data_IF_302060940695
#
_entry.id   IF_302060940695
#
_cell.length_a   1.000
_cell.length_b   1.000
_cell.length_c   1.000
_cell.angle_alpha   90.00
_cell.angle_beta   90.00
_cell.angle_gamma   90.00
#
_symmetry.space_group_name_H-M   'P 1'
#
loop_
_entity.id
_entity.type
_entity.pdbx_description
1 polymer ?
#
# COMPACT_ATOMS: atom_id res chain seq x y z
N UNK A 1 -29.88 29.20 51.13
CA UNK A 1 -29.97 27.57 50.79
C UNK A 1 -28.33 27.48 50.73
N UNK A 2 -27.50 27.45 51.62
CA UNK A 2 -26.78 25.56 51.64
C UNK A 2 -26.99 25.01 50.16
N UNK A 3 -25.85 24.56 49.63
CA UNK A 3 -24.39 23.83 50.09
C UNK A 3 -23.50 23.71 49.43
N UNK A 4 -22.05 23.56 50.31
CA UNK A 4 -21.00 23.72 49.95
C UNK A 4 -21.01 22.10 49.66
N UNK A 5 -19.45 21.29 48.68
CA UNK A 5 -19.29 20.10 48.82
C UNK A 5 -17.93 20.17 47.26
N UNK A 6 -16.95 20.55 47.35
CA UNK A 6 -15.97 19.94 47.86
C UNK A 6 -15.02 18.47 47.56
N UNK A 7 -14.08 18.72 46.87
CA UNK A 7 -13.27 17.52 46.54
C UNK A 7 -13.51 15.93 45.40
N UNK A 8 -12.72 15.59 44.44
CA UNK A 8 -11.75 15.25 44.17
C UNK A 8 -10.83 15.19 43.56
N UNK A 9 -9.71 15.31 43.90
CA UNK A 9 -8.24 14.84 43.53
C UNK A 9 -7.81 13.81 42.54
N UNK A 10 -7.52 13.67 41.99
CA UNK A 10 -7.11 12.57 40.94
C UNK A 10 -5.99 12.75 40.20
N UNK A 11 -4.68 12.85 40.70
CA UNK A 11 -3.42 13.02 40.15
C UNK A 11 -3.30 10.75 39.85
N UNK A 12 -2.56 10.53 39.00
CA UNK A 12 -1.66 9.51 38.14
C UNK A 12 -2.73 7.89 38.48
N UNK A 13 -2.67 7.65 36.77
CA UNK A 13 -1.71 6.65 36.40
C UNK A 13 -1.81 6.87 35.08
N UNK A 14 -0.80 6.24 34.67
CA UNK A 14 0.15 6.49 33.13
C UNK A 14 -1.07 5.24 31.68
N UNK A 15 -1.14 6.48 30.61
CA UNK A 15 -1.72 5.39 29.72
C UNK A 15 -1.96 6.27 28.74
N UNK A 16 -1.54 7.00 28.34
CA UNK A 16 -1.97 7.95 26.83
C UNK A 16 -2.66 6.65 25.93
N UNK A 17 -4.18 6.81 26.15
CA UNK A 17 -4.52 6.12 25.01
C UNK A 17 -4.45 6.48 24.14
N UNK A 18 -3.91 6.28 22.94
CA UNK A 18 -3.54 6.73 21.39
C UNK A 18 -5.27 6.96 20.64
N UNK A 19 -5.93 8.15 20.43
CA UNK A 19 -7.02 7.80 19.54
C UNK A 19 -6.72 7.24 17.84
N UNK A 20 -7.39 5.84 18.27
CA UNK A 20 -7.32 6.13 16.32
C UNK A 20 -7.69 6.74 15.41
N UNK A 21 -7.04 6.51 14.48
CA UNK A 21 -7.95 7.75 13.18
C UNK A 21 -7.84 6.84 12.30
N UNK A 22 -9.07 7.39 11.84
CA UNK A 22 -9.34 5.85 10.64
C UNK A 22 -9.20 7.44 8.81
N UNK A 23 -8.10 7.02 8.29
CA UNK A 23 -8.02 7.92 7.05
C UNK A 23 -8.36 7.09 6.04
N UNK A 24 -10.10 7.64 5.37
CA UNK A 24 -10.55 7.18 4.18
C UNK A 24 -10.00 7.94 2.15
N UNK A 25 -9.40 8.75 2.86
CA UNK A 25 -8.68 9.25 1.52
C UNK A 25 -7.60 8.78 0.93
N UNK A 26 -8.24 8.14 -0.37
CA UNK A 26 -6.53 7.44 -0.31
C UNK A 26 -6.29 7.78 -2.30
N UNK A 27 -4.88 7.25 -2.32
CA UNK A 27 -4.34 7.67 -4.27
C UNK A 27 -5.50 6.51 -4.57
N UNK A 28 -4.95 7.01 -6.37
CA UNK A 28 -5.90 5.76 -6.69
C UNK A 28 -4.90 4.46 -6.79
N UNK A 29 -3.77 4.44 -6.71
CA UNK A 29 -2.80 3.50 -6.77
C UNK A 29 -3.40 2.41 -5.78
N UNK A 30 -3.44 3.35 -3.99
CA UNK A 30 -4.43 2.61 -3.14
C UNK A 30 -5.32 2.08 -3.31
N UNK A 31 -6.32 2.26 -4.18
CA UNK A 31 -7.67 2.24 -4.42
C UNK A 31 -7.57 0.65 -5.35
N UNK A 32 -7.04 1.02 -6.52
CA UNK A 32 -6.48 -0.55 -7.43
C UNK A 32 -6.11 -1.35 -6.69
N UNK A 33 -4.62 -1.21 -5.55
CA UNK A 33 -4.67 -2.16 -4.53
C UNK A 33 -5.88 -2.64 -3.88
N UNK A 34 -7.36 -2.47 -3.93
CA UNK A 34 -8.36 -2.57 -2.97
C UNK A 34 -8.58 -2.13 -1.78
N UNK A 35 -7.70 -0.75 -1.43
CA UNK A 35 -7.66 -0.31 -0.10
C UNK A 35 -9.20 0.42 -0.17
N UNK A 36 -9.69 0.26 1.16
CA UNK A 36 -11.06 1.22 1.18
C UNK A 36 -10.76 2.10 2.74
N UNK A 37 -9.99 1.81 3.72
CA UNK A 37 -9.35 3.06 4.39
C UNK A 37 -7.78 2.28 5.55
N UNK A 38 -7.17 3.61 5.79
CA UNK A 38 -6.20 3.25 6.88
C UNK A 38 -6.32 3.42 7.81
N UNK A 39 -6.31 2.39 8.85
CA UNK A 39 -6.10 2.81 10.30
C UNK A 39 -5.07 3.07 10.84
N UNK A 40 -5.11 4.24 11.75
CA UNK A 40 -4.03 4.90 12.42
C UNK A 40 -3.57 4.76 13.56
N UNK A 41 -2.67 3.78 14.15
CA UNK A 41 -2.59 3.90 16.04
C UNK A 41 -1.00 4.28 15.98
N UNK A 42 -0.87 5.12 17.48
CA UNK A 42 0.63 5.24 17.69
C UNK A 42 0.94 4.13 19.03
N UNK A 43 1.55 3.59 18.90
CA UNK A 43 2.00 2.25 19.89
C UNK A 43 3.62 3.04 20.34
N UNK A 44 3.82 3.55 21.36
CA UNK A 44 4.92 3.91 22.33
C UNK A 44 6.20 4.46 20.94
N UNK A 45 5.78 5.49 20.40
CA UNK A 45 6.05 6.25 19.54
C UNK A 45 6.52 5.97 18.04
N UNK A 46 6.10 5.03 17.95
CA UNK A 46 5.61 4.09 16.10
C UNK A 46 4.34 4.30 16.30
N UNK A 47 4.21 4.90 14.87
CA UNK A 47 2.84 4.99 14.25
C UNK A 47 2.45 3.84 13.08
N UNK A 48 1.12 3.29 13.70
CA UNK A 48 1.45 2.08 13.12
C UNK A 48 0.39 2.10 12.43
N UNK A 49 0.08 1.80 10.85
CA UNK A 49 -0.28 1.87 9.75
C UNK A 49 -1.05 0.77 9.13
N UNK A 50 -2.45 0.18 9.39
CA UNK A 50 -3.53 -0.77 9.33
C UNK A 50 -4.37 -0.71 8.04
N UNK A 51 -3.96 -1.69 7.01
CA UNK A 51 -4.75 -1.45 5.47
C UNK A 51 -6.44 -2.04 5.78
N UNK A 52 -7.60 -1.68 5.34
CA UNK A 52 -8.95 -2.33 5.03
C UNK A 52 -8.52 -2.50 3.76
N UNK A 53 -8.52 -3.90 3.32
CA UNK A 53 -8.85 -4.02 1.80
C UNK A 53 -10.20 -4.87 1.65
N UNK A 54 -10.64 -4.48 0.46
CA UNK A 54 -12.02 -5.24 -0.10
C UNK A 54 -11.79 -6.51 -1.16
N UNK A 55 -10.10 -6.39 -2.00
CA UNK A 55 -10.03 -6.99 -2.59
C UNK A 55 -8.21 -7.67 -3.11
N UNK A 56 -8.39 -8.20 -3.75
CA UNK A 56 -6.70 -8.98 -3.95
C UNK A 56 -5.91 -7.85 -5.32
N UNK A 57 -4.91 -7.54 -5.45
CA UNK A 57 -4.30 -7.09 -6.50
C UNK A 57 -3.75 -8.59 -6.64
N UNK A 58 -2.65 -8.24 -7.99
CA UNK A 58 -1.51 -8.96 -8.83
C UNK A 58 -0.03 -7.80 -8.59
N UNK A 59 0.90 -8.65 -7.97
CA UNK A 59 1.88 -8.55 -7.81
C UNK A 59 3.24 -9.68 -8.43
N UNK A 60 3.70 -9.92 -9.66
CA UNK A 60 4.35 -10.95 -9.63
C UNK A 60 4.36 -12.08 -9.51
N UNK A 61 2.74 -12.26 -10.21
CA UNK A 61 1.65 -13.61 -10.49
C UNK A 61 1.35 -13.88 -8.65
N UNK A 62 1.55 -13.17 -7.64
CA UNK A 62 1.03 -13.35 -6.55
C UNK A 62 -0.23 -12.56 -5.93
N UNK A 63 -1.15 -12.76 -5.65
CA UNK A 63 -2.65 -12.51 -5.35
C UNK A 63 -1.77 -12.16 -3.56
N UNK A 64 -2.29 -10.69 -3.64
CA UNK A 64 -1.72 -9.85 -3.03
C UNK A 64 -2.81 -8.92 -1.81
N UNK A 65 -2.77 -9.25 -0.63
CA UNK A 65 -4.09 -8.72 0.23
C UNK A 65 -3.51 -7.68 1.21
N UNK A 66 -3.39 -6.36 1.43
CA UNK A 66 -2.56 -5.79 2.75
C UNK A 66 -3.22 -5.69 3.34
N UNK A 67 -4.63 -6.11 3.92
CA UNK A 67 -4.62 -6.18 4.73
C UNK A 67 -3.97 -7.93 5.81
N UNK A 68 -2.91 -8.47 5.25
CA UNK A 68 -2.17 -9.13 5.79
C UNK A 68 -0.49 -7.96 6.20
N UNK A 69 -0.33 -7.09 5.92
CA UNK A 69 0.82 -6.11 6.21
C UNK A 69 0.28 -4.84 7.31
N UNK A 70 1.18 -4.41 8.21
CA UNK A 70 0.72 -3.46 8.44
C UNK A 70 2.29 -2.27 7.76
N UNK A 71 2.46 -1.03 7.76
CA UNK A 71 3.49 -0.40 7.98
C UNK A 71 3.69 0.44 9.33
N UNK A 72 4.89 0.26 10.10
CA UNK A 72 5.33 0.89 11.18
C UNK A 72 6.19 2.08 10.48
N UNK A 73 5.87 3.16 11.30
CA UNK A 73 6.42 4.41 11.03
C UNK A 73 7.57 4.94 12.40
N UNK A 74 8.69 4.86 12.70
CA UNK A 74 9.17 5.54 13.73
C UNK A 74 10.13 6.86 13.13
N UNK A 75 9.45 8.00 13.26
CA UNK A 75 10.43 9.31 12.73
C UNK A 75 10.08 9.47 11.08
N UNK A 76 11.18 9.29 10.41
CA UNK A 76 11.66 9.04 8.80
C UNK A 76 11.45 7.76 8.57
N UNK A 77 11.58 6.41 9.68
CA UNK A 77 12.01 5.34 8.93
C UNK A 77 10.72 4.48 8.76
N UNK A 78 10.23 3.74 7.57
CA UNK A 78 9.35 2.67 7.80
C UNK A 78 9.20 1.24 7.70
N UNK A 79 8.56 0.54 8.45
CA UNK A 79 8.91 -1.28 8.09
C UNK A 79 7.64 -1.75 7.91
N UNK A 80 7.93 -2.52 6.79
CA UNK A 80 6.79 -3.49 6.91
C UNK A 80 6.73 -4.59 7.94
N UNK A 81 5.28 -4.99 7.86
CA UNK A 81 5.40 -5.94 9.13
C UNK A 81 4.26 -7.10 8.72
N UNK A 82 4.50 -8.44 8.30
CA UNK A 82 3.55 -9.20 8.11
C UNK A 82 2.81 -9.18 9.44
N UNK A 83 1.58 -9.67 9.12
CA UNK A 83 0.58 -9.88 10.37
C UNK A 83 0.65 -11.44 10.82
N UNK A 84 0.83 -12.34 9.34
CA UNK A 84 0.92 -13.90 10.02
C UNK A 84 2.78 -13.85 10.49
N UNK A 85 2.48 -14.88 12.07
CA UNK A 85 3.46 -14.63 12.82
C UNK A 85 4.49 -15.37 11.63
N UNK A 86 3.92 -16.38 11.01
CA UNK A 86 5.02 -17.40 10.08
C UNK A 86 6.03 -16.87 9.38
N UNK A 87 5.31 -15.39 8.88
CA UNK A 87 6.45 -14.37 8.19
C UNK A 87 6.84 -13.74 8.65
N UNK A 88 8.31 -13.99 8.93
CA UNK A 88 9.31 -12.91 9.40
C UNK A 88 10.08 -12.18 8.35
N UNK A 89 9.50 -10.46 8.31
CA UNK A 89 9.53 -9.80 7.51
C UNK A 89 10.60 -8.56 7.95
N UNK A 90 11.27 -8.99 9.50
CA UNK A 90 12.02 -7.99 10.11
C UNK A 90 12.98 -6.83 9.65
N UNK A 91 13.48 -7.26 8.25
CA UNK A 91 14.30 -6.78 7.05
C UNK A 91 13.91 -5.30 6.31
N UNK A 92 12.54 -5.27 6.01
CA UNK A 92 12.17 -4.80 5.20
C UNK A 92 11.89 -3.27 5.25
N UNK A 93 12.50 -2.44 5.24
CA UNK A 93 12.69 -0.82 5.74
C UNK A 93 12.81 0.55 4.94
N UNK A 94 12.14 1.60 4.52
CA UNK A 94 12.79 2.28 4.05
C UNK A 94 13.09 3.98 4.77
N UNK A 95 14.43 4.23 4.81
CA UNK A 95 14.13 5.86 5.37
C UNK A 95 14.11 6.64 4.33
N UNK A 96 13.14 7.43 4.84
CA UNK A 96 12.61 8.52 3.75
C UNK A 96 13.43 9.78 4.50
N UNK A 97 14.09 10.55 3.42
CA UNK A 97 14.76 11.78 4.13
C UNK A 97 14.83 12.82 2.71
N UNK A 98 15.27 13.93 3.41
CA UNK A 98 15.35 15.22 1.77
C UNK A 98 16.33 14.40 1.13
N UNK A 99 17.47 13.60 1.10
CA UNK A 99 18.01 13.20 0.27
C UNK A 99 17.60 12.17 -0.88
N UNK A 100 16.34 11.49 0.19
CA UNK A 100 15.73 10.31 -1.04
C UNK A 100 15.83 9.77 -0.25
N UNK A 101 15.12 8.19 -0.49
CA UNK A 101 15.08 6.75 -0.11
C UNK A 101 15.72 6.16 0.42
N UNK A 102 16.19 5.69 1.68
CA UNK A 102 17.08 4.41 1.63
C UNK A 102 16.51 2.89 2.01
N UNK A 103 16.47 2.14 1.34
CA UNK A 103 16.24 0.98 1.47
C UNK A 103 16.76 -0.16 2.10
N UNK A 104 16.60 -1.04 2.85
CA UNK A 104 17.03 -2.10 3.73
C UNK A 104 16.29 -3.29 3.60
N UNK A 105 16.45 -4.57 2.54
CA UNK A 105 15.83 -5.96 2.90
C UNK A 105 16.83 -7.05 2.83
N UNK A 106 16.50 -7.91 2.88
CA UNK A 106 17.40 -8.83 2.58
C UNK A 106 18.51 -9.01 1.60
N UNK A 107 17.91 -8.41 0.46
CA UNK A 107 18.79 -8.83 -1.00
C UNK A 107 19.71 -7.38 -1.47
N UNK A 108 19.77 -6.17 -0.35
CA UNK A 108 19.59 -5.03 -0.81
C UNK A 108 19.68 -4.04 0.43
N UNK A 109 20.84 -3.43 0.65
CA UNK A 109 21.27 -2.17 1.23
C UNK A 109 21.65 -1.04 0.97
N UNK A 110 21.21 0.09 0.55
CA UNK A 110 21.63 0.93 -0.29
C UNK A 110 20.22 2.41 -0.67
N UNK A 111 20.81 3.34 -1.75
CA UNK A 111 19.88 4.12 -1.84
C UNK A 111 18.76 3.54 -2.53
N UNK A 112 17.90 4.01 -2.97
CA UNK A 112 16.28 3.36 -3.84
C UNK A 112 17.06 3.99 -5.26
N UNK A 113 17.64 5.21 -5.66
CA UNK A 113 17.74 5.16 -7.51
C UNK A 113 19.17 4.50 -7.30
N UNK A 114 19.88 3.40 -6.77
CA UNK A 114 20.98 2.71 -6.96
C UNK A 114 20.58 0.95 -6.96
N UNK A 115 19.22 1.09 -6.60
CA UNK A 115 18.59 -0.47 -6.42
C UNK A 115 18.77 -0.68 -7.84
N UNK A 116 18.93 -1.92 -8.12
CA UNK A 116 18.88 -2.75 -9.53
C UNK A 116 17.12 -3.01 -9.74
N UNK A 117 16.81 -2.84 -11.13
CA UNK A 117 15.51 -2.80 -11.57
C UNK A 117 14.61 -4.63 -11.13
N UNK A 118 16.21 -5.55 -11.33
CA UNK A 118 15.34 -7.10 -10.79
C UNK A 118 15.05 -6.89 -9.20
N UNK A 119 15.09 -6.12 -8.49
CA UNK A 119 14.52 -5.97 -6.82
C UNK A 119 12.86 -5.80 -7.03
N UNK A 120 12.50 -4.81 -8.04
CA UNK A 120 11.35 -5.18 -7.70
C UNK A 120 10.75 -6.32 -8.23
N UNK A 121 10.99 -7.05 -9.38
CA UNK A 121 10.61 -8.17 -10.28
C UNK A 121 10.44 -9.21 -9.47
N UNK A 122 11.31 -9.22 -8.86
CA UNK A 122 11.15 -10.77 -7.48
C UNK A 122 11.25 -10.86 -6.17
N UNK A 123 11.07 -9.32 -5.80
CA UNK A 123 10.53 -9.01 -4.23
C UNK A 123 9.19 -8.25 -4.28
N UNK A 124 8.16 -9.09 -3.89
CA UNK A 124 6.65 -8.38 -3.46
C UNK A 124 7.00 -7.95 -2.56
N UNK A 125 7.44 -7.99 -1.42
CA UNK A 125 7.85 -6.82 -0.09
C UNK A 125 8.23 -5.55 -0.12
N UNK A 126 9.06 -5.80 -1.42
CA UNK A 126 9.86 -3.98 -1.33
C UNK A 126 8.38 -3.47 -2.11
N UNK A 127 7.95 -3.68 -3.27
CA UNK A 127 6.63 -3.23 -3.80
C UNK A 127 5.63 -2.55 -2.87
N UNK A 128 5.29 -4.04 -1.92
CA UNK A 128 4.67 -3.10 -0.84
C UNK A 128 4.79 -2.08 0.11
N UNK A 129 5.90 -2.30 0.20
CA UNK A 129 7.00 -1.08 0.96
C UNK A 129 6.43 0.16 0.84
N UNK A 130 7.43 0.59 -0.47
CA UNK A 130 6.88 1.28 -1.31
C UNK A 130 5.56 1.81 -1.75
N UNK A 131 4.58 0.77 -2.11
CA UNK A 131 3.56 1.37 -2.28
C UNK A 131 2.70 2.72 -0.73
N UNK A 132 3.26 1.48 0.43
CA UNK A 132 2.43 2.24 1.65
C UNK A 132 3.37 3.18 1.95
N UNK A 133 4.77 3.31 1.82
CA UNK A 133 5.44 4.51 1.72
C UNK A 133 5.11 5.63 1.07
N UNK A 134 4.18 5.73 -0.50
CA UNK A 134 3.76 6.58 -1.18
C UNK A 134 2.93 6.77 -0.73
N UNK A 135 1.68 6.01 -0.62
CA UNK A 135 0.52 6.76 0.16
C UNK A 135 0.66 7.35 1.76
N UNK A 136 1.44 6.87 2.41
CA UNK A 136 1.68 7.59 3.94
C UNK A 136 2.47 9.15 3.60
N UNK A 137 3.35 8.96 2.91
CA UNK A 137 4.49 10.33 2.79
C UNK A 137 4.38 11.16 1.60
N UNK A 138 3.87 10.55 0.49
CA UNK A 138 3.85 11.78 -0.54
C UNK A 138 2.61 12.67 -0.65
N UNK A 139 2.75 14.15 -0.04
CA UNK A 139 1.35 14.65 0.22
C UNK A 139 1.07 15.76 -0.96
N UNK A 140 1.63 15.06 -2.51
CA UNK A 140 1.83 15.98 -3.54
C UNK A 140 0.16 15.09 -4.61
N UNK A 141 0.37 13.83 -4.24
CA UNK A 141 -0.65 13.50 -4.86
C UNK A 141 -2.59 13.39 -4.29
N UNK A 142 -3.29 13.67 -5.35
CA UNK A 142 -4.20 13.74 -4.84
C UNK A 142 -5.36 12.87 -4.79
N UNK A 143 -5.69 12.61 -3.38
CA UNK A 143 -6.39 11.62 -2.44
C UNK A 143 -8.12 11.72 -2.70
N UNK A 144 -8.80 10.98 -2.69
CA UNK A 144 -9.62 11.38 -3.47
C UNK A 144 -11.05 10.08 -1.92
N UNK A 145 -11.98 10.04 -1.16
CA UNK A 145 -12.80 9.23 -0.94
C UNK A 145 -13.08 7.62 -1.92
N UNK A 146 -13.06 6.75 -1.05
CA UNK A 146 -13.13 5.24 -1.65
C UNK A 146 -14.53 5.56 -2.23
N UNK A 147 -15.25 6.04 -1.46
CA UNK A 147 -17.42 6.06 -2.35
C UNK A 147 -16.36 6.98 -3.54
N UNK A 148 -15.72 8.08 -3.69
CA UNK A 148 -15.99 8.97 -4.75
C UNK A 148 -15.65 7.55 -5.79
N UNK A 149 -14.57 6.50 -5.90
CA UNK A 149 -13.93 5.77 -6.92
C UNK A 149 -14.79 4.57 -6.94
N UNK A 150 -15.91 4.22 -6.35
CA UNK A 150 -16.96 3.30 -6.21
C UNK A 150 -17.94 3.95 -7.55
N UNK A 151 -18.04 4.99 -7.23
CA UNK A 151 -19.55 6.10 -8.04
C UNK A 151 -19.16 6.21 -8.94
N UNK A 152 -17.37 6.37 -9.23
CA UNK A 152 -17.07 6.79 -10.96
C UNK A 152 -16.74 5.38 -11.76
N UNK A 153 -17.21 4.55 -10.78
CA UNK A 153 -16.04 3.11 -11.46
C UNK A 153 -18.08 2.41 -12.01
N UNK A 154 -17.95 3.11 -13.35
CA UNK A 154 -19.37 2.73 -14.85
C UNK A 154 -18.96 1.39 -15.75
N UNK A 155 -19.78 0.20 -15.65
CA UNK A 155 -20.05 -0.49 -16.22
C UNK A 155 -19.40 -1.77 -16.64
N UNK A 156 -20.05 -2.92 -17.14
CA UNK A 156 -19.36 -4.04 -17.21
C UNK A 156 -19.12 -5.37 -16.80
N UNK A 157 -17.67 -4.42 -14.99
CA UNK A 157 -17.64 -5.30 -14.55
C UNK A 157 -18.37 -5.52 -12.77
N UNK A 158 -18.43 -6.05 -11.89
CA UNK A 158 -18.67 -5.95 -10.46
C UNK A 158 -17.17 -5.56 -9.91
N UNK A 159 -17.04 -4.42 -8.97
CA UNK A 159 -15.67 -4.06 -8.15
C UNK A 159 -15.91 -5.26 -7.39
N UNK A 160 -15.86 -6.03 -7.00
CA UNK A 160 -15.76 -7.54 -6.10
C UNK A 160 -14.99 -8.57 -7.34
N UNK A 161 -15.40 -8.27 -8.48
CA UNK A 161 -14.55 -8.94 -9.45
C UNK A 161 -13.62 -8.23 -10.30
N UNK A 162 -13.18 -7.53 -10.28
CA UNK A 162 -12.20 -6.42 -11.32
C UNK A 162 -10.80 -6.53 -10.26
N UNK A 163 -9.89 -7.43 -10.99
CA UNK A 163 -8.42 -7.30 -10.57
C UNK A 163 -7.34 -6.46 -11.15
N UNK A 164 -6.48 -5.97 -10.58
CA UNK A 164 -5.22 -5.14 -11.22
C UNK A 164 -4.50 -5.78 -10.94
N UNK A 165 -3.21 -6.01 -12.43
CA UNK A 165 -1.90 -6.70 -12.54
C UNK A 165 -1.23 -5.32 -12.14
N UNK A 166 -0.05 -5.34 -11.22
CA UNK A 166 0.72 -3.99 -10.75
C UNK A 166 2.27 -4.07 -11.63
N UNK A 167 2.36 -3.09 -11.65
CA UNK A 167 3.85 -3.31 -12.18
C UNK A 167 5.03 -1.84 -11.43
N UNK A 168 5.68 -2.34 -10.95
CA UNK A 168 6.85 -1.46 -10.68
C UNK A 168 7.80 -0.79 -10.42
N UNK A 169 8.68 0.43 -10.57
CA UNK A 169 9.92 0.73 -11.31
C UNK A 169 10.10 1.86 -10.98
N UNK A 170 11.31 2.77 -11.15
CA UNK A 170 11.42 3.61 -10.34
C UNK A 170 11.32 5.03 -11.69
N UNK A 171 10.85 5.00 -13.02
CA UNK A 171 10.36 5.07 -13.68
C UNK A 171 9.12 4.65 -14.11
N UNK A 172 8.34 5.61 -15.51
CA UNK A 172 7.18 5.09 -16.02
C UNK A 172 7.33 4.14 -17.04
N UNK A 173 8.40 4.22 -18.09
CA UNK A 173 8.74 3.40 -18.60
C UNK A 173 9.04 1.95 -17.74
N UNK A 174 9.94 2.10 -16.55
CA UNK A 174 9.77 1.04 -16.17
C UNK A 174 8.95 -0.15 -15.47
N UNK A 175 8.54 0.77 -15.16
CA UNK A 175 6.89 0.23 -14.33
C UNK A 175 6.31 -0.10 -15.31
N UNK A 176 5.76 -0.16 -16.42
CA UNK A 176 5.32 -0.35 -17.37
C UNK A 176 5.84 -1.72 -18.21
N UNK A 177 6.98 -1.14 -18.37
CA UNK A 177 7.79 -2.82 -18.39
C UNK A 177 7.74 -4.18 -18.10
N UNK A 178 7.78 -3.57 -16.45
CA UNK A 178 7.43 -4.81 -15.49
C UNK A 178 6.21 -5.21 -15.74
N UNK A 179 5.01 -4.80 -15.47
CA UNK A 179 3.41 -4.59 -15.43
C UNK A 179 3.48 -5.41 -16.95
N UNK A 180 4.01 -5.05 -18.01
CA UNK A 180 3.95 -6.18 -19.57
C UNK A 180 4.28 -7.81 -19.37
N UNK A 181 6.00 -7.72 -18.46
CA UNK A 181 6.35 -9.21 -18.05
C UNK A 181 5.43 -9.26 -17.38
N UNK A 182 4.94 -9.06 -16.38
CA UNK A 182 3.31 -9.61 -15.16
C UNK A 182 2.68 -10.44 -16.29
N UNK A 183 1.94 -9.49 -16.98
CA UNK A 183 0.95 -9.55 -17.95
C UNK A 183 0.83 -10.55 -19.00
N UNK A 184 2.35 -10.86 -19.26
CA UNK A 184 2.61 -11.87 -20.49
C UNK A 184 2.99 -13.56 -19.82
N UNK A 185 3.04 -13.37 -18.35
CA UNK A 185 3.21 -14.37 -17.35
C UNK A 185 1.73 -15.16 -17.28
N UNK A 186 0.87 -14.08 -16.91
CA UNK A 186 -0.25 -14.73 -16.49
C UNK A 186 -0.90 -15.36 -17.66
N UNK A 187 -1.00 -14.17 -18.49
CA UNK A 187 -1.42 -15.03 -20.10
C UNK A 187 -0.92 -16.38 -20.35
N UNK A 188 0.49 -16.52 -20.20
CA UNK A 188 1.15 -18.28 -20.25
C UNK A 188 1.04 -19.34 -19.36
N UNK A 189 0.60 -18.67 -18.32
CA UNK A 189 -0.14 -19.53 -16.99
C UNK A 189 -1.89 -19.63 -16.44
N UNK A 190 -2.51 -19.12 -18.01
CA UNK A 190 -3.89 -19.08 -17.55
C UNK A 190 -4.59 -18.92 -16.86
N UNK A 191 -3.53 -17.65 -15.60
CA UNK A 191 -4.39 -17.16 -14.41
C UNK A 191 -5.46 -16.21 -14.83
N UNK A 192 -5.55 -15.73 -16.09
CA UNK A 192 -6.18 -14.85 -16.53
C UNK A 192 -7.47 -15.49 -17.69
N UNK A 193 -7.45 -16.85 -17.96
CA UNK A 193 -8.11 -16.98 -19.04
C UNK A 193 -9.59 -16.80 -19.09
N UNK A 194 -10.07 -16.81 -17.79
CA UNK A 194 -11.39 -16.29 -17.52
C UNK A 194 -12.11 -14.97 -17.60
N UNK A 195 -11.07 -14.07 -17.78
CA UNK A 195 -10.88 -12.64 -17.29
C UNK A 195 -10.91 -11.98 -18.44
N UNK A 196 -11.79 -10.94 -18.78
CA UNK A 196 -11.98 -10.21 -19.83
C UNK A 196 -10.73 -9.05 -19.78
N UNK A 197 -9.67 -8.05 -20.47
CA UNK A 197 -9.30 -6.80 -20.32
C UNK A 197 -10.23 -5.63 -19.75
N UNK A 198 -10.26 -4.69 -18.93
CA UNK A 198 -11.10 -3.71 -18.80
C UNK A 198 -10.49 -2.81 -19.39
N UNK A 199 -9.12 -2.50 -18.83
CA UNK A 199 -8.34 -1.42 -19.42
C UNK A 199 -7.68 -1.51 -20.97
N UNK A 200 -7.66 -0.58 -22.17
CA UNK A 200 -7.38 -0.38 -23.29
C UNK A 200 -5.63 -0.43 -22.79
N UNK A 201 -5.38 0.74 -21.83
CA UNK A 201 -4.17 0.77 -21.47
C UNK A 201 -3.45 0.45 -20.10
N UNK A 202 -2.24 0.85 -19.37
CA UNK A 202 -2.03 0.89 -18.85
C UNK A 202 -1.83 2.24 -18.14
N UNK A 203 -2.67 2.72 -16.44
CA UNK A 203 -2.07 3.48 -15.84
C UNK A 203 -1.59 3.55 -14.66
N UNK A 204 -0.82 4.59 -15.14
CA UNK A 204 0.53 5.14 -14.68
C UNK A 204 0.20 5.97 -13.41
N UNK A 205 1.01 5.81 -11.80
CA UNK A 205 1.07 6.73 -11.09
C UNK A 205 2.53 6.87 -10.45
N UNK A 206 2.95 7.98 -10.67
CA UNK A 206 4.57 8.29 -10.15
C UNK A 206 4.58 9.04 -8.86
N UNK A 207 5.17 8.59 -7.76
CA UNK A 207 5.48 9.25 -6.88
C UNK A 207 6.98 9.35 -6.41
N UNK A 208 6.97 10.46 -5.66
CA UNK A 208 9.07 10.11 -4.94
C UNK A 208 9.97 9.50 -5.30
N UNK A 209 9.38 8.04 -4.37
CA UNK A 209 9.84 6.68 -4.59
C UNK A 209 9.59 6.06 -5.77
N UNK A 210 9.01 6.34 -6.95
CA UNK A 210 9.10 6.09 -8.23
C UNK A 210 7.44 5.66 -8.94
N UNK A 211 7.33 5.01 -10.10
CA UNK A 211 6.16 4.77 -10.57
C UNK A 211 5.68 3.46 -10.35
N UNK A 212 3.81 3.57 -10.62
CA UNK A 212 3.34 2.73 -10.51
C UNK A 212 2.68 2.36 -11.86
N UNK A 213 2.40 1.54 -12.20
CA UNK A 213 1.70 0.90 -14.07
C UNK A 213 0.30 -0.17 -13.42
N UNK A 214 -0.84 -0.27 -13.44
CA UNK A 214 -1.19 -1.01 -13.56
C UNK A 214 -2.54 -0.95 -14.48
N UNK A 215 -3.05 -2.41 -14.76
CA UNK A 215 -3.75 -2.94 -15.47
C UNK A 215 -4.89 -3.65 -15.10
N UNK A 216 -5.97 -3.22 -15.22
CA UNK A 216 -7.59 -3.93 -15.31
C UNK A 216 -7.95 -5.19 -15.63
N UNK A 217 -8.31 -6.57 -15.00
CA UNK A 217 -8.87 -7.55 -15.49
C UNK A 217 -10.57 -8.03 -15.15
N UNK A 218 -11.48 -7.92 -15.43
CA UNK A 218 -12.59 -8.38 -15.15
C UNK A 218 -12.69 -10.25 -15.24
N UNK A 219 -12.98 -10.51 -13.73
CA UNK A 219 -12.89 -12.36 -13.72
C UNK A 219 -14.50 -12.51 -13.65
N UNK A 220 -14.73 -12.90 -14.33
CA UNK A 220 -16.38 -14.10 -14.09
C UNK A 220 -15.82 -15.00 -13.23
N UNK A 221 -16.18 -15.34 -11.83
CA UNK A 221 -16.19 -16.33 -10.77
C UNK A 221 -17.17 -17.61 -11.40
#
# INVERSE_FOLDING_TARGET
MRNFLFFCLVTLFGGTSVQAQTQKLITPVFWQAGVQAIHQEEIKGTTVFSFSTFRHFFLNLEAVNLNAYQLHRTGSQYRLVALNPKTNLGTYQADVTKAGVFLTTPRYKGTLKEAPTTLFTEDNQIAILLMGVAEIADTTTKRQAYEDYVTQSGTDCALSNTYYSVGVGLNTAAAISHLNHIIKRHKALGTFDDCTAISTQAETHCFFIGCFATFAWCCTS
#
